data_IF_571043533435
#
_entry.id   IF_571043533435
#
_cell.length_a   1.000
_cell.length_b   1.000
_cell.length_c   1.000
_cell.angle_alpha   90.00
_cell.angle_beta   90.00
_cell.angle_gamma   90.00
#
_symmetry.space_group_name_H-M   'P 1'
#
loop_
_entity.id
_entity.type
_entity.pdbx_description
1 polymer ?
#
# COMPACT_ATOMS: atom_id res chain seq x y z
N UNK A 1 -2.98 -5.04 1.38
CA UNK A 1 -4.89 -5.09 1.09
C UNK A 1 -5.52 -5.78 -0.21
N UNK A 2 -6.50 -6.24 -0.12
CA UNK A 2 -7.45 -6.94 -0.99
C UNK A 2 -8.48 -6.13 -1.16
N UNK A 3 -8.69 -6.28 -2.16
CA UNK A 3 -10.71 -5.81 -3.31
C UNK A 3 -11.31 -6.54 -3.98
N UNK A 4 -12.55 -6.81 -3.71
CA UNK A 4 -13.33 -7.28 -4.62
C UNK A 4 -13.10 -6.70 -6.16
N UNK A 5 -12.87 -7.85 -6.82
CA UNK A 5 -12.41 -8.27 -8.30
C UNK A 5 -13.39 -6.69 -9.25
N UNK A 6 -14.35 -6.69 -9.10
CA UNK A 6 -15.34 -5.95 -9.80
C UNK A 6 -14.99 -4.31 -9.40
N UNK A 7 -14.19 -4.28 -8.35
CA UNK A 7 -13.78 -3.08 -7.58
C UNK A 7 -12.38 -2.33 -8.02
N UNK A 8 -11.82 -3.51 -8.38
CA UNK A 8 -10.04 -3.56 -9.07
C UNK A 8 -9.89 -2.13 -9.66
N UNK A 9 -10.50 -1.78 -11.11
CA UNK A 9 -10.01 -0.69 -11.77
C UNK A 9 -10.32 0.26 -10.94
N UNK A 10 -11.66 0.71 -9.85
CA UNK A 10 -11.80 2.00 -9.30
C UNK A 10 -10.22 2.03 -8.42
N UNK A 11 -9.89 1.02 -7.54
CA UNK A 11 -8.85 1.11 -7.09
C UNK A 11 -7.92 1.48 -7.31
N UNK A 12 -7.77 0.97 -8.50
CA UNK A 12 -5.76 1.61 -9.15
C UNK A 12 -6.22 2.52 -9.83
N UNK A 13 -7.56 3.15 -10.37
CA UNK A 13 -7.27 4.72 -11.10
C UNK A 13 -6.94 5.62 -9.79
N UNK A 14 -7.98 5.37 -8.62
CA UNK A 14 -8.13 6.46 -7.44
C UNK A 14 -6.61 5.95 -6.45
N UNK A 15 -5.95 5.01 -6.62
CA UNK A 15 -5.18 4.78 -6.20
C UNK A 15 -3.79 5.67 -6.60
N UNK A 16 -3.77 5.53 -7.96
CA UNK A 16 -2.81 6.47 -9.05
C UNK A 16 -2.72 7.50 -9.17
N UNK A 17 -4.29 8.53 -9.36
CA UNK A 17 -4.38 9.74 -10.17
C UNK A 17 -4.91 10.56 -8.81
N UNK A 18 -5.32 9.53 -7.88
CA UNK A 18 -5.39 10.65 -6.39
C UNK A 18 -4.76 10.24 -5.20
N UNK A 19 -4.90 8.80 -4.69
CA UNK A 19 -4.31 8.19 -3.41
C UNK A 19 -3.10 8.96 -3.10
N UNK A 20 -2.32 8.32 -4.00
CA UNK A 20 -0.81 8.22 -4.51
C UNK A 20 -0.19 9.59 -4.22
N UNK A 21 -0.82 10.74 -5.87
CA UNK A 21 -0.06 11.90 -5.71
C UNK A 21 0.02 12.71 -4.57
N UNK A 22 -1.71 12.76 -3.58
CA UNK A 22 -2.02 13.55 -2.62
C UNK A 22 -1.36 13.09 -1.27
N UNK A 23 -0.52 11.98 -1.12
CA UNK A 23 0.21 11.25 0.16
C UNK A 23 1.74 12.16 -0.19
N UNK A 24 1.79 11.86 -1.76
CA UNK A 24 3.56 12.68 -2.33
C UNK A 24 3.55 13.95 -1.54
N UNK A 25 2.61 14.85 -1.60
CA UNK A 25 2.36 15.68 -1.24
C UNK A 25 3.01 16.36 0.50
N UNK A 26 2.82 15.51 0.95
CA UNK A 26 2.76 15.54 2.85
C UNK A 26 4.20 15.71 3.32
N UNK A 27 4.75 16.74 3.68
CA UNK A 27 6.43 16.94 4.45
C UNK A 27 6.98 16.09 4.72
N UNK A 28 7.80 15.32 4.07
CA UNK A 28 8.62 14.07 4.76
C UNK A 28 8.08 12.99 4.36
N UNK A 29 7.00 12.76 3.38
CA UNK A 29 7.07 11.90 2.44
C UNK A 29 8.07 11.53 1.61
N UNK A 30 8.90 10.40 1.57
CA UNK A 30 10.42 10.64 0.44
C UNK A 30 9.37 10.00 -0.75
N UNK A 31 9.08 8.60 -0.74
CA UNK A 31 8.78 8.04 -1.68
C UNK A 31 7.40 6.97 -1.14
N UNK A 32 6.82 6.80 -2.28
CA UNK A 32 5.82 5.54 -2.40
C UNK A 32 5.87 5.03 -3.32
N UNK A 33 5.67 3.38 -3.16
CA UNK A 33 5.46 2.32 -4.25
C UNK A 33 4.94 1.85 -4.14
N UNK A 34 4.55 1.26 -4.82
CA UNK A 34 2.58 -0.13 -4.94
C UNK A 34 3.09 -1.08 -5.65
N UNK A 35 2.85 -2.25 -5.55
CA UNK A 35 3.39 -3.73 -5.44
C UNK A 35 2.05 -4.41 -5.83
N UNK A 36 1.45 -5.06 -6.82
CA UNK A 36 0.92 -6.33 -6.59
C UNK A 36 1.19 -7.76 -6.31
N UNK A 37 1.28 -8.86 -5.91
CA UNK A 37 1.58 -10.12 -4.99
C UNK A 37 2.08 -10.76 -6.50
N UNK A 38 2.46 -11.73 -6.59
CA UNK A 38 2.90 -12.93 -7.59
C UNK A 38 3.51 -13.86 -7.24
N UNK A 39 3.32 -15.34 -7.46
CA UNK A 39 4.09 -16.16 -7.20
C UNK A 39 5.71 -16.50 -6.61
N UNK A 40 6.27 -16.28 -5.63
CA UNK A 40 7.28 -16.12 -5.16
C UNK A 40 7.87 -17.80 -5.49
N UNK A 41 9.16 -17.66 -6.28
CA UNK A 41 10.04 -18.90 -6.84
C UNK A 41 11.19 -18.15 -6.51
N UNK A 42 11.73 -19.04 -5.66
CA UNK A 42 13.54 -18.53 -5.49
C UNK A 42 14.01 -19.97 -5.39
N UNK A 43 16.16 -19.88 -5.56
CA UNK A 43 16.72 -20.88 -5.15
C UNK A 43 17.04 -21.04 -3.92
N UNK A 44 16.81 -21.76 -2.88
CA UNK A 44 17.29 -22.41 -1.24
C UNK A 44 18.04 -23.55 -1.51
N UNK A 45 19.48 -23.85 -1.16
CA UNK A 45 20.18 -24.62 -0.78
C UNK A 45 20.74 -25.15 -2.15
N UNK A 46 20.37 -24.39 -3.07
CA UNK A 46 20.58 -25.64 -4.70
C UNK A 46 19.22 -26.08 -5.63
N UNK A 47 18.28 -25.51 -4.90
CA UNK A 47 17.10 -26.27 -5.03
C UNK A 47 15.84 -25.01 -5.58
N UNK A 48 15.56 -25.16 -6.84
CA UNK A 48 14.18 -24.02 -6.75
C UNK A 48 12.90 -24.38 -6.40
N UNK A 49 12.19 -23.86 -5.39
CA UNK A 49 11.54 -23.72 -4.81
C UNK A 49 10.39 -22.71 -4.82
N UNK A 50 9.18 -23.20 -4.84
CA UNK A 50 8.06 -22.16 -4.96
C UNK A 50 7.38 -22.07 -3.59
N UNK A 51 7.11 -21.02 -3.20
CA UNK A 51 6.66 -20.35 -1.50
C UNK A 51 5.05 -19.92 -2.03
N UNK A 52 4.25 -20.34 -1.17
CA UNK A 52 2.72 -19.82 -1.23
C UNK A 52 2.59 -19.34 0.26
N UNK A 53 2.85 -18.03 0.86
CA UNK A 53 2.32 -17.15 1.59
C UNK A 53 0.91 -16.87 1.72
N UNK A 54 0.40 -17.72 2.90
CA UNK A 54 -1.46 -18.28 2.52
C UNK A 54 -1.71 -16.64 3.28
N UNK A 55 -3.02 -15.58 2.83
CA UNK A 55 -3.08 -14.86 3.54
C UNK A 55 -2.17 -13.29 3.05
N UNK A 56 -1.71 -14.13 2.16
CA UNK A 56 -0.76 -12.31 1.59
C UNK A 56 -1.52 -11.61 0.86
N UNK A 57 -1.75 -10.24 1.08
CA UNK A 57 -2.21 -9.52 0.78
C UNK A 57 -2.29 -9.12 -1.03
N UNK A 58 -3.00 -8.96 -1.70
CA UNK A 58 -2.94 -8.89 -2.82
C UNK A 58 -2.06 -7.33 -3.55
N UNK A 59 -2.34 -6.44 -2.91
CA UNK A 59 -1.84 -5.40 -2.87
C UNK A 59 -1.19 -4.47 -2.06
N UNK A 60 0.06 -4.12 -1.89
CA UNK A 60 1.04 -3.59 -0.80
C UNK A 60 1.41 -2.05 -1.65
N UNK A 61 1.59 -1.70 -0.94
CA UNK A 61 2.01 0.30 -0.87
C UNK A 61 2.93 0.31 0.05
N UNK A 62 4.23 0.78 -0.29
CA UNK A 62 4.96 1.13 0.94
C UNK A 62 5.90 2.45 0.98
N UNK A 63 5.75 2.96 2.23
CA UNK A 63 6.03 4.26 2.10
C UNK A 63 7.21 4.54 2.34
N UNK A 64 7.94 5.36 2.23
CA UNK A 64 9.34 5.95 2.45
C UNK A 64 9.02 6.99 3.29
N UNK A 65 9.44 7.38 4.80
CA UNK A 65 9.05 8.40 5.37
C UNK A 65 10.42 9.01 6.15
N UNK A 66 9.95 10.48 6.42
CA UNK A 66 11.49 11.09 6.97
C UNK A 66 11.68 10.20 8.71
N UNK A 67 10.15 10.22 9.22
CA UNK A 67 9.48 9.61 10.76
C UNK A 67 8.72 9.31 10.95
N UNK A 68 8.44 8.55 11.87
CA UNK A 68 6.88 7.95 12.18
C UNK A 68 5.60 9.21 12.84
N UNK A 69 6.08 10.32 12.94
CA UNK A 69 5.55 11.59 13.45
C UNK A 69 4.24 12.10 12.28
N UNK A 70 5.12 12.17 11.10
CA UNK A 70 4.42 12.36 9.75
C UNK A 70 2.93 11.58 9.73
N UNK A 71 2.90 9.93 9.97
CA UNK A 71 1.65 9.49 10.04
C UNK A 71 0.44 9.72 11.11
N UNK A 72 0.65 10.74 12.04
CA UNK A 72 -0.20 11.48 12.83
C UNK A 72 0.09 12.77 12.32
N UNK A 73 0.57 13.51 11.72
CA UNK A 73 0.57 14.63 11.35
C UNK A 73 -0.78 15.35 10.50
N UNK A 74 -1.69 16.09 11.05
CA UNK A 74 -2.20 17.53 10.16
C UNK A 74 -2.36 17.14 8.85
N UNK A 75 -0.82 17.13 8.30
CA UNK A 75 -0.88 16.85 6.39
C UNK A 75 -1.16 15.63 6.27
N UNK A 76 -1.17 14.67 6.89
CA UNK A 76 -0.87 12.93 6.50
C UNK A 76 -2.28 13.31 6.79
N UNK A 77 -3.21 13.07 7.83
CA UNK A 77 -4.53 13.06 8.30
C UNK A 77 -5.51 13.76 6.82
N UNK A 78 -5.40 15.24 6.46
CA UNK A 78 -6.02 15.22 5.57
C UNK A 78 -5.92 14.98 4.01
N UNK A 79 -4.07 14.77 3.90
CA UNK A 79 -3.90 14.07 2.50
C UNK A 79 -4.50 12.30 2.71
N UNK A 80 -4.63 11.89 3.30
CA UNK A 80 -5.49 10.29 3.53
C UNK A 80 -6.71 10.33 3.02
N UNK A 81 -7.32 11.44 4.09
CA UNK A 81 -8.69 11.18 3.21
C UNK A 81 -8.87 12.35 2.08
N UNK A 82 -7.92 13.04 1.33
CA UNK A 82 -8.52 13.45 0.45
C UNK A 82 -8.81 12.71 -0.93
N UNK A 83 -9.80 13.22 -1.75
CA UNK A 83 -10.31 12.36 -3.13
C UNK A 83 -11.20 11.18 -2.85
N UNK A 84 -11.52 10.52 -3.73
CA UNK A 84 -12.17 8.87 -3.41
C UNK A 84 -11.86 8.27 -2.99
N UNK A 85 -10.67 8.09 -2.69
CA UNK A 85 -10.43 7.06 -1.33
C UNK A 85 -10.83 6.61 -0.27
N UNK A 86 -11.29 7.75 0.34
CA UNK A 86 -12.31 7.56 1.98
C UNK A 86 -13.69 7.17 1.75
N UNK A 87 -14.08 7.74 0.46
CA UNK A 87 -15.89 7.70 -0.02
C UNK A 87 -16.06 6.34 -0.53
N UNK A 88 -15.05 5.92 -1.99
CA UNK A 88 -15.19 5.51 -3.16
C UNK A 88 -14.96 4.12 -2.35
N UNK A 89 -13.25 3.79 -2.22
CA UNK A 89 -12.29 2.89 -2.24
C UNK A 89 -12.58 2.00 -1.00
N UNK A 90 -12.28 2.99 0.17
CA UNK A 90 -11.95 2.46 1.51
C UNK A 90 -12.60 1.35 1.72
N UNK A 91 -14.04 1.72 2.00
CA UNK A 91 -14.83 0.53 2.72
C UNK A 91 -14.85 -0.82 1.93
N UNK A 92 -14.27 -0.65 1.25
CA UNK A 92 -14.26 -2.20 0.03
C UNK A 92 -13.13 -2.89 0.30
N UNK A 93 -12.26 -2.66 0.94
CA UNK A 93 -10.71 -2.88 1.52
C UNK A 93 -11.11 -3.88 2.33
N UNK A 94 -10.49 -5.16 2.13
CA UNK A 94 -9.98 -6.28 3.27
C UNK A 94 -8.78 -6.64 3.52
N UNK A 95 -8.40 -7.62 4.42
CA UNK A 95 -7.19 -8.03 4.57
C UNK A 95 -5.70 -6.39 4.93
N UNK A 96 -6.32 -6.00 5.24
CA UNK A 96 -5.38 -4.86 5.48
C UNK A 96 -4.29 -5.31 6.76
N UNK A 97 -2.87 -4.77 6.34
CA UNK A 97 -2.26 -4.88 6.71
C UNK A 97 -0.78 -3.30 7.18
N UNK A 98 -0.42 -3.22 8.56
CA UNK A 98 0.02 -2.29 8.34
C UNK A 98 1.43 -2.53 9.34
N UNK A 99 2.57 -2.25 8.52
CA UNK A 99 3.41 -2.64 9.25
C UNK A 99 4.36 -1.41 8.94
N UNK A 100 4.60 -0.50 10.44
CA UNK A 100 6.35 0.02 10.24
C UNK A 100 7.55 -0.69 10.93
N UNK A 101 8.68 0.05 9.87
CA UNK A 101 9.74 -0.64 9.84
C UNK A 101 10.81 0.25 9.71
N UNK A 102 11.82 0.08 10.77
CA UNK A 102 13.02 1.11 10.79
C UNK A 102 14.15 0.44 10.49
N UNK A 103 14.78 1.36 9.48
CA UNK A 103 16.62 0.95 9.27
C UNK A 103 17.13 1.04 10.36
N UNK A 104 17.71 -0.18 9.99
CA UNK A 104 19.02 -0.74 11.16
C UNK A 104 19.98 0.07 11.17
#
# INVERSE_FOLDING_TARGET
>A
MDIPTDKEQLFNEVYDEEHIPYLSEVPGVISIARFTSQPLRMVIGGEEREIVIQDQPKHTAVYEIESPEILTSTGWSEAVDKGRWATEVREHTFNRRHVLLRKS
#
